data_IF_138038186748
#
_entry.id   IF_138038186748
#
_cell.length_a   1.000
_cell.length_b   1.000
_cell.length_c   1.000
_cell.angle_alpha   90.00
_cell.angle_beta   90.00
_cell.angle_gamma   90.00
#
_symmetry.space_group_name_H-M   'P 1'
#
loop_
_entity.id
_entity.type
_entity.pdbx_description
1 polymer ?
#
# COMPACT_ATOMS: atom_id res chain seq x y z
N UNK A 1 -30.43 33.21 -22.21
CA UNK A 1 -30.86 31.86 -20.85
C UNK A 1 -29.66 31.28 -21.32
N UNK A 2 -28.42 31.17 -20.64
CA UNK A 2 -27.35 29.97 -20.79
C UNK A 2 -27.68 29.27 -19.91
N UNK A 3 -27.92 27.92 -19.77
CA UNK A 3 -27.96 26.87 -19.07
C UNK A 3 -26.33 26.44 -18.91
N UNK A 4 -25.49 26.99 -17.81
CA UNK A 4 -24.75 26.48 -17.25
C UNK A 4 -24.91 24.91 -16.96
N UNK A 5 -24.23 24.13 -17.83
CA UNK A 5 -23.92 22.62 -17.35
C UNK A 5 -22.80 22.95 -16.45
N UNK A 6 -23.26 22.58 -14.84
CA UNK A 6 -22.51 21.98 -14.04
C UNK A 6 -21.86 20.68 -14.67
N UNK A 7 -20.60 20.59 -14.92
CA UNK A 7 -19.91 19.60 -15.35
C UNK A 7 -20.15 18.73 -14.29
N UNK A 8 -20.73 17.82 -14.20
CA UNK A 8 -20.97 16.64 -13.61
C UNK A 8 -19.25 16.14 -13.29
N UNK A 9 -19.35 16.99 -12.00
CA UNK A 9 -17.72 15.96 -11.46
C UNK A 9 -17.77 14.41 -11.61
N UNK A 10 -16.84 14.06 -12.47
CA UNK A 10 -16.78 12.88 -12.63
C UNK A 10 -17.02 11.75 -11.82
N UNK A 11 -17.71 11.13 -10.45
CA UNK A 11 -17.65 10.39 -9.44
C UNK A 11 -16.49 9.50 -10.21
N UNK A 12 -15.44 9.79 -9.28
CA UNK A 12 -14.26 8.62 -9.00
C UNK A 12 -15.20 7.34 -9.06
N UNK A 13 -15.29 6.09 -9.34
CA UNK A 13 -15.21 4.88 -9.16
C UNK A 13 -14.72 4.25 -7.90
N UNK A 14 -15.38 3.29 -7.35
CA UNK A 14 -14.38 2.57 -6.10
C UNK A 14 -13.21 1.39 -6.92
N UNK A 15 -13.29 1.25 -8.14
CA UNK A 15 -11.86 0.50 -8.61
C UNK A 15 -10.77 1.53 -8.69
N UNK A 16 -11.19 2.81 -9.27
CA UNK A 16 -10.30 3.70 -9.35
C UNK A 16 -9.82 4.37 -8.25
N UNK A 17 -10.49 5.10 -6.77
CA UNK A 17 -10.20 4.88 -5.48
C UNK A 17 -9.16 3.58 -5.32
N UNK A 18 -9.23 2.44 -5.12
CA UNK A 18 -8.57 1.58 -4.83
C UNK A 18 -7.23 1.35 -5.90
N UNK A 19 -7.17 1.76 -6.68
CA UNK A 19 -6.01 2.09 -7.62
C UNK A 19 -5.13 2.73 -7.11
N UNK A 20 -5.53 4.15 -6.85
CA UNK A 20 -4.81 5.52 -6.36
C UNK A 20 -4.55 5.45 -4.86
N UNK A 21 -5.30 4.50 -3.98
CA UNK A 21 -4.97 3.98 -2.64
C UNK A 21 -3.24 3.46 -3.04
N UNK A 22 -3.72 2.39 -3.68
CA UNK A 22 -2.26 1.36 -4.19
C UNK A 22 -1.25 1.63 -4.70
N UNK A 23 -1.28 2.61 -5.68
CA UNK A 23 -0.14 3.18 -6.19
C UNK A 23 0.45 4.28 -5.38
N UNK A 24 -0.43 4.72 -4.36
CA UNK A 24 0.24 5.65 -3.50
C UNK A 24 0.54 5.18 -2.37
N UNK A 25 0.66 3.78 -1.91
CA UNK A 25 1.49 3.50 -1.18
C UNK A 25 2.06 2.56 -1.23
N UNK A 26 2.51 1.81 -2.19
CA UNK A 26 3.27 1.34 -3.03
C UNK A 26 4.77 2.80 -3.56
N UNK A 27 3.85 3.91 -4.18
CA UNK A 27 5.02 5.07 -4.14
C UNK A 27 5.83 5.20 -3.00
N UNK A 28 4.98 5.10 -2.07
CA UNK A 28 5.40 5.58 -0.64
C UNK A 28 6.46 4.84 -0.36
N UNK A 29 6.37 3.61 -0.43
CA UNK A 29 7.01 2.11 -0.03
C UNK A 29 8.07 2.12 -0.60
N UNK A 30 8.47 2.91 -2.04
CA UNK A 30 9.59 2.96 -2.91
C UNK A 30 10.50 4.26 -2.77
N UNK A 31 10.07 5.11 -2.06
CA UNK A 31 10.52 6.23 -1.84
C UNK A 31 11.98 6.69 -1.84
N UNK A 32 12.62 5.65 -1.41
CA UNK A 32 14.33 5.48 -1.19
C UNK A 32 14.50 5.20 -2.76
N UNK A 33 13.87 4.57 -3.82
CA UNK A 33 14.50 3.71 -4.92
C UNK A 33 14.51 4.83 -6.22
N UNK A 34 15.73 5.30 -6.83
CA UNK A 34 15.50 6.10 -7.72
C UNK A 34 13.75 6.01 -8.82
N UNK A 35 13.76 6.94 -8.97
CA UNK A 35 12.82 7.06 -10.07
C UNK A 35 12.70 6.95 -11.32
N UNK A 36 14.14 7.47 -11.46
CA UNK A 36 14.08 6.76 -12.86
C UNK A 36 14.15 5.19 -13.43
N UNK A 37 14.13 4.60 -12.63
CA UNK A 37 13.76 2.86 -12.51
C UNK A 37 12.20 2.68 -12.66
N UNK A 38 11.87 1.41 -13.60
CA UNK A 38 10.32 1.18 -14.11
C UNK A 38 9.84 0.75 -12.55
N UNK A 39 8.74 1.35 -12.19
CA UNK A 39 8.02 0.99 -11.55
C UNK A 39 7.72 -0.25 -10.75
N UNK A 40 7.67 -1.44 -11.25
CA UNK A 40 8.02 -2.73 -11.68
C UNK A 40 9.39 -3.02 -10.94
N UNK A 41 9.97 -2.61 -11.25
CA UNK A 41 11.87 -3.07 -11.01
C UNK A 41 11.70 -2.53 -9.84
N UNK A 42 11.49 -1.19 -9.35
CA UNK A 42 11.68 -0.95 -8.00
C UNK A 42 10.90 -1.26 -7.09
N UNK A 43 9.72 -2.32 -7.70
CA UNK A 43 9.05 -2.96 -6.37
C UNK A 43 9.76 -4.47 -6.20
N UNK A 44 10.03 -5.00 -7.41
CA UNK A 44 11.22 -6.33 -7.13
C UNK A 44 12.68 -6.04 -5.98
N UNK A 45 13.14 -4.84 -6.59
CA UNK A 45 14.38 -4.40 -5.40
C UNK A 45 14.07 -4.09 -4.11
N UNK A 46 12.94 -3.76 -3.94
CA UNK A 46 12.62 -3.26 -2.27
C UNK A 46 12.07 -4.89 -1.74
N UNK A 47 11.02 -5.68 -2.83
CA UNK A 47 10.82 -6.91 -2.25
C UNK A 47 12.39 -7.81 -1.74
N UNK A 48 13.30 -7.99 -2.46
CA UNK A 48 14.56 -8.50 -2.80
C UNK A 48 15.43 -7.72 -1.03
N UNK A 49 15.05 -6.25 -0.92
CA UNK A 49 15.94 -5.97 0.23
C UNK A 49 15.27 -6.21 1.44
N UNK A 50 13.86 -6.67 1.71
CA UNK A 50 13.14 -7.17 2.28
C UNK A 50 13.52 -8.10 2.52
N UNK A 51 13.63 -9.24 1.84
CA UNK A 51 13.94 -11.13 2.01
C UNK A 51 15.35 -11.14 2.50
N UNK A 52 16.35 -10.21 1.88
CA UNK A 52 18.18 -10.23 2.26
C UNK A 52 17.46 -9.57 3.63
N UNK A 53 17.20 -9.03 4.42
CA UNK A 53 17.54 -8.20 5.56
C UNK A 53 16.78 -9.24 6.42
N UNK A 54 16.12 -9.85 5.84
CA UNK A 54 15.05 -11.02 6.84
C UNK A 54 15.87 -11.95 6.76
N UNK A 55 16.69 -12.22 5.95
CA UNK A 55 17.09 -13.74 6.12
C UNK A 55 18.71 -13.39 7.06
N UNK A 56 19.18 -11.88 6.92
CA UNK A 56 20.30 -11.39 8.05
C UNK A 56 19.90 -11.57 9.51
N UNK A 57 18.71 -10.91 9.93
CA UNK A 57 18.36 -11.01 10.81
C UNK A 57 17.86 -12.50 11.33
N UNK A 58 17.10 -13.53 10.66
CA UNK A 58 17.30 -15.05 10.72
C UNK A 58 18.72 -15.69 11.34
N UNK A 59 19.38 -15.16 10.66
CA UNK A 59 20.80 -15.59 10.85
C UNK A 59 21.55 -15.40 11.79
N UNK A 60 20.88 -14.24 12.98
CA UNK A 60 21.63 -14.01 13.94
C UNK A 60 20.36 -13.31 15.46
N UNK A 61 19.83 -14.71 15.10
CA UNK A 61 18.68 -14.75 15.83
C UNK A 61 19.20 -15.34 17.39
N UNK A 62 19.30 -15.06 19.08
CA UNK A 62 19.66 -15.81 19.83
C UNK A 62 19.29 -14.81 21.13
N UNK A 63 18.31 -15.79 22.16
CA UNK A 63 18.03 -15.94 22.85
C UNK A 63 18.36 -15.16 23.94
N UNK A 64 19.68 -15.77 24.15
CA UNK A 64 21.09 -15.43 25.26
C UNK A 64 20.98 -14.01 25.15
N UNK A 65 21.04 -13.42 24.37
CA UNK A 65 21.54 -11.86 24.55
C UNK A 65 20.57 -10.47 24.22
N UNK A 66 20.55 -9.89 24.40
CA UNK A 66 19.68 -8.59 24.14
C UNK A 66 19.79 -8.22 22.61
N UNK A 67 20.80 -8.27 21.98
CA UNK A 67 20.24 -8.29 20.96
C UNK A 67 20.42 -9.42 19.88
N UNK A 68 20.45 -10.50 20.29
CA UNK A 68 19.86 -11.43 19.58
C UNK A 68 18.37 -11.55 19.48
N UNK A 69 17.56 -11.23 20.72
CA UNK A 69 16.19 -11.18 20.56
C UNK A 69 16.16 -10.00 19.98
N UNK A 70 16.67 -8.54 19.49
CA UNK A 70 16.55 -7.83 18.64
C UNK A 70 16.39 -8.40 17.28
N UNK A 71 17.54 -9.11 16.90
CA UNK A 71 17.15 -9.96 15.52
C UNK A 71 15.77 -10.78 15.32
N UNK A 72 15.59 -11.56 16.49
CA UNK A 72 14.52 -12.23 16.60
C UNK A 72 12.93 -11.18 16.51
N UNK A 73 12.81 -9.62 16.80
CA UNK A 73 11.65 -9.22 16.71
C UNK A 73 11.90 -8.33 15.09
N UNK A 74 13.26 -8.04 14.72
CA UNK A 74 13.53 -7.34 13.25
C UNK A 74 12.88 -8.50 12.36
N UNK A 75 13.30 -9.60 12.43
CA UNK A 75 13.19 -10.90 11.60
C UNK A 75 11.19 -11.15 11.30
N UNK A 76 10.61 -10.94 12.39
CA UNK A 76 9.10 -11.19 12.67
C UNK A 76 8.59 -9.71 11.94
N UNK A 77 8.98 -8.43 12.19
CA UNK A 77 8.71 -7.50 11.52
C UNK A 77 9.04 -7.54 9.85
N UNK A 78 9.98 -7.77 9.64
CA UNK A 78 10.44 -8.09 8.11
C UNK A 78 9.23 -9.01 7.58
N UNK A 79 9.53 -9.99 7.73
CA UNK A 79 8.54 -11.13 7.61
C UNK A 79 7.34 -10.60 7.13
N UNK A 80 6.39 -9.82 8.38
CA UNK A 80 4.99 -8.99 7.80
C UNK A 80 5.04 -7.95 6.67
N UNK A 81 6.01 -7.33 6.97
CA UNK A 81 6.85 -6.04 6.11
C UNK A 81 6.70 -7.05 4.82
N UNK A 82 7.36 -7.56 4.46
CA UNK A 82 7.54 -8.46 2.70
C UNK A 82 6.14 -9.07 2.56
N UNK A 83 5.71 -10.07 2.83
CA UNK A 83 3.90 -10.47 2.97
C UNK A 83 3.18 -9.32 2.72
N UNK A 84 2.92 -8.24 3.38
CA UNK A 84 1.93 -7.59 2.76
C UNK A 84 2.46 -6.61 1.90
N UNK A 85 3.60 -6.52 1.63
CA UNK A 85 4.40 -5.42 0.32
C UNK A 85 3.84 -6.52 -1.21
N UNK A 86 4.36 -8.14 -1.20
CA UNK A 86 3.74 -9.04 -1.80
C UNK A 86 2.52 -8.47 -2.15
N UNK A 87 1.84 -8.75 -1.09
CA UNK A 87 -0.03 -8.76 -1.36
C UNK A 87 -0.75 -7.40 -1.88
N UNK A 88 0.12 -6.26 -1.73
CA UNK A 88 -0.31 -5.02 -2.07
C UNK A 88 0.34 -4.76 -3.55
N UNK A 89 1.29 -5.34 -3.89
CA UNK A 89 1.62 -5.59 -5.15
C UNK A 89 0.88 -6.33 -6.30
N UNK A 90 0.51 -7.69 -6.00
CA UNK A 90 -0.30 -8.72 -6.41
C UNK A 90 -1.63 -7.83 -6.43
N UNK A 91 -2.05 -7.51 -5.83
CA UNK A 91 -3.90 -6.72 -6.21
C UNK A 91 -3.51 -5.66 -6.76
N UNK A 92 -2.25 -4.52 -6.78
CA UNK A 92 -2.28 -3.21 -7.83
C UNK A 92 -2.21 -3.87 -9.20
N UNK A 93 -1.40 -5.43 -9.23
CA UNK A 93 -1.39 -6.33 -10.96
C UNK A 93 -2.83 -5.90 -11.18
N UNK A 94 -3.87 -6.28 -10.53
CA UNK A 94 -4.94 -6.67 -10.87
C UNK A 94 -5.51 -5.44 -11.18
N UNK A 95 -5.52 -3.90 -10.16
CA UNK A 95 -6.39 -2.82 -10.69
C UNK A 95 -5.53 -2.15 -11.85
N UNK A 96 -4.22 -2.66 -12.57
CA UNK A 96 -3.76 -2.28 -14.09
C UNK A 96 -4.23 -2.70 -14.91
N UNK A 97 -5.41 -3.60 -14.77
CA UNK A 97 -6.24 -4.89 -16.06
C UNK A 97 -7.72 -4.48 -15.60
N UNK A 98 -7.81 -3.08 -16.94
CA UNK A 98 -9.42 -2.36 -17.12
C UNK A 98 -10.41 -3.15 -17.45
N UNK A 99 -9.93 -4.54 -18.07
CA UNK A 99 -11.13 -5.28 -18.15
C UNK A 99 -11.38 -6.23 -16.84
N UNK A 100 -10.83 -6.05 -15.51
CA UNK A 100 -11.27 -6.17 -14.44
C UNK A 100 -11.90 -5.31 -13.86
N UNK A 101 -12.35 -4.31 -13.94
CA UNK A 101 -12.92 -3.22 -13.06
C UNK A 101 -14.61 -3.42 -13.22
N UNK A 102 -14.90 -3.99 -13.34
CA UNK A 102 -16.66 -4.36 -13.46
C UNK A 102 -16.57 -5.57 -12.62
N UNK A 103 -15.69 -6.03 -12.44
CA UNK A 103 -16.01 -7.22 -11.86
C UNK A 103 -15.41 -6.68 -9.93
N UNK A 104 -14.20 -5.97 -9.94
CA UNK A 104 -13.49 -5.62 -8.46
C UNK A 104 -14.44 -4.62 -7.85
N UNK A 105 -15.29 -3.31 -9.08
CA UNK A 105 -16.40 -2.60 -8.12
C UNK A 105 -17.00 -3.36 -7.59
N UNK A 106 -17.82 -4.55 -8.20
CA UNK A 106 -18.97 -5.91 -7.35
C UNK A 106 -18.28 -6.14 -6.26
N UNK A 107 -16.96 -6.83 -6.57
CA UNK A 107 -16.36 -7.81 -4.90
C UNK A 107 -16.34 -6.47 -4.14
N UNK A 108 -15.78 -4.78 -4.54
CA UNK A 108 -15.85 -4.10 -3.74
C UNK A 108 -16.97 -3.37 -3.42
N UNK A 109 -18.30 -3.64 -3.55
CA UNK A 109 -19.34 -2.81 -3.37
C UNK A 109 -19.95 -2.55 -1.80
N UNK A 110 -19.69 -4.00 -0.91
CA UNK A 110 -19.31 -3.66 0.41
C UNK A 110 -18.42 -2.94 1.28
N UNK A 111 -17.69 -2.58 0.69
CA UNK A 111 -16.37 -1.55 1.27
C UNK A 111 -16.15 -0.02 0.37
N UNK A 112 -17.17 0.03 -0.15
CA UNK A 112 -17.23 1.29 -0.90
C UNK A 112 -16.93 2.82 -0.15
N UNK A 113 -17.55 2.98 1.33
CA UNK A 113 -18.00 3.89 2.26
C UNK A 113 -16.54 3.87 2.96
N UNK A 114 -15.97 3.00 3.22
CA UNK A 114 -14.47 2.60 4.04
C UNK A 114 -13.17 3.11 2.94
N UNK A 115 -13.76 2.71 1.76
CA UNK A 115 -12.33 2.99 0.85
C UNK A 115 -12.26 5.21 0.23
N UNK A 116 -13.93 5.02 0.15
CA UNK A 116 -14.02 6.66 -0.12
C UNK A 116 -13.22 7.39 1.15
N UNK A 117 -13.39 6.99 2.77
CA UNK A 117 -12.62 7.39 3.66
C UNK A 117 -11.72 7.64 3.55
N UNK A 118 -10.73 6.17 2.72
CA UNK A 118 -9.29 5.96 2.87
C UNK A 118 -9.10 6.86 1.52
N UNK A 119 -9.56 6.94 0.84
CA UNK A 119 -9.28 7.54 -0.64
C UNK A 119 -8.97 9.28 -0.07
N UNK A 120 -10.11 9.94 0.48
CA UNK A 120 -10.14 11.36 1.02
C UNK A 120 -8.98 11.61 1.91
N UNK A 121 -8.49 10.35 2.43
CA UNK A 121 -7.53 10.70 3.34
C UNK A 121 -5.63 10.83 2.56
N UNK A 122 -5.71 9.78 1.62
CA UNK A 122 -5.01 9.79 0.55
C UNK A 122 -4.88 11.46 -0.42
N UNK A 123 -5.69 11.98 -0.74
CA UNK A 123 -6.17 13.04 -0.84
C UNK A 123 -5.51 14.21 -0.12
N UNK A 124 -5.38 14.26 0.77
CA UNK A 124 -5.14 14.99 2.09
C UNK A 124 -4.10 14.76 2.53
N UNK A 125 -3.10 13.60 2.35
CA UNK A 125 -2.21 12.90 2.67
C UNK A 125 -1.06 14.33 3.27
N UNK A 126 -1.00 15.47 2.50
CA UNK A 126 0.16 16.74 2.96
C UNK A 126 -0.43 16.96 4.63
N UNK A 127 -1.41 16.82 5.06
CA UNK A 127 -1.57 17.17 6.29
C UNK A 127 -1.00 16.20 7.57
N UNK A 128 -0.73 15.17 6.89
CA UNK A 128 -0.12 14.11 8.13
C UNK A 128 1.48 13.76 7.40
N UNK A 129 2.61 14.42 6.29
CA UNK A 129 3.33 14.09 5.94
C UNK A 129 4.67 14.98 6.68
N UNK A 130 4.35 15.89 7.64
CA UNK A 130 5.27 16.94 8.34
C UNK A 130 6.77 16.14 9.10
N UNK A 131 6.44 15.21 9.27
CA UNK A 131 7.71 14.42 10.07
C UNK A 131 7.67 12.85 9.57
N UNK A 132 8.63 12.07 9.66
CA UNK A 132 8.95 10.73 9.18
C UNK A 132 7.88 9.69 10.32
N UNK A 133 7.79 9.77 11.47
CA UNK A 133 7.25 9.28 11.89
C UNK A 133 5.72 9.36 11.81
N UNK A 134 5.41 10.30 11.45
CA UNK A 134 4.08 10.62 11.61
C UNK A 134 3.52 9.91 10.38
N UNK A 135 4.53 10.18 9.62
CA UNK A 135 4.38 9.69 7.91
C UNK A 135 4.04 8.12 7.69
N UNK A 136 5.32 7.63 8.44
CA UNK A 136 5.45 6.54 8.97
C UNK A 136 3.98 5.62 9.36
N UNK A 137 3.01 6.43 10.38
CA UNK A 137 2.09 6.02 10.96
C UNK A 137 1.07 5.93 10.53
N UNK A 138 0.62 7.17 9.13
CA UNK A 138 -0.48 7.48 8.42
C UNK A 138 0.22 6.10 7.37
N UNK A 139 0.76 5.98 6.63
CA UNK A 139 0.66 5.00 5.69
C UNK A 139 0.60 3.20 6.53
N UNK A 140 0.87 2.94 7.45
CA UNK A 140 0.86 2.06 8.10
C UNK A 140 -0.88 1.59 8.71
N UNK A 141 -1.59 2.82 9.13
CA UNK A 141 -2.91 3.08 9.07
C UNK A 141 -3.85 2.52 8.04
N UNK A 142 -3.30 3.45 6.77
CA UNK A 142 -3.82 3.51 5.43
C UNK A 142 -3.57 2.16 4.74
N UNK A 143 -2.63 1.04 5.06
CA UNK A 143 -2.30 -0.05 4.75
C UNK A 143 -3.01 -1.15 5.38
N UNK A 144 -3.06 -1.08 6.90
CA UNK A 144 -4.73 -1.81 7.58
C UNK A 144 -5.14 -1.97 7.05
N UNK A 145 -6.07 -0.96 7.16
CA UNK A 145 -7.33 -0.57 6.05
C UNK A 145 -7.41 -0.96 5.23
N UNK A 146 -6.48 -0.82 4.22
CA UNK A 146 -6.78 -1.05 2.33
C UNK A 146 -6.85 -2.77 2.49
N UNK A 147 -5.58 -3.13 3.54
CA UNK A 147 -5.53 -4.49 3.27
C UNK A 147 -7.15 -5.51 3.67
N UNK A 148 -7.60 -4.82 4.66
CA UNK A 148 -8.67 -5.24 5.75
C UNK A 148 -9.75 -5.09 4.27
N UNK A 149 -10.09 -4.06 3.56
CA UNK A 149 -11.39 -3.83 2.60
C UNK A 149 -10.69 -4.61 1.43
N UNK A 150 -9.59 -4.87 0.82
CA UNK A 150 -9.35 -6.20 -0.47
C UNK A 150 -8.77 -7.66 0.34
N UNK A 151 -8.95 -7.70 1.50
CA UNK A 151 -8.68 -9.01 2.00
C UNK A 151 -9.96 -10.06 0.83
N UNK A 152 -10.53 -10.09 0.63
CA UNK A 152 -11.30 -11.02 0.07
C UNK A 152 -11.07 -11.08 -1.87
N UNK A 153 -10.00 -9.72 -1.99
CA UNK A 153 -10.04 -10.07 -3.48
C UNK A 153 -8.76 -11.64 -4.43
N UNK A 154 -8.17 -12.14 -3.32
CA UNK A 154 -7.54 -13.17 -4.66
C UNK A 154 -8.84 -14.60 -4.78
#
# INVERSE_FOLDING_TARGET
>A
MFGIFKDAEKSIDTYEQVHTILKSLLTYELKELPTRYEFWYRVAIRQEECRSLQAEHRAKISMTSAVGRFHQKQYEAMTKKLAKLERLADIYKLFCLEEERANLNHRLSFHQEDIAVLYDHIQHKELYTYCDSVQLQFWEAIRDDILHAIADLD
#
